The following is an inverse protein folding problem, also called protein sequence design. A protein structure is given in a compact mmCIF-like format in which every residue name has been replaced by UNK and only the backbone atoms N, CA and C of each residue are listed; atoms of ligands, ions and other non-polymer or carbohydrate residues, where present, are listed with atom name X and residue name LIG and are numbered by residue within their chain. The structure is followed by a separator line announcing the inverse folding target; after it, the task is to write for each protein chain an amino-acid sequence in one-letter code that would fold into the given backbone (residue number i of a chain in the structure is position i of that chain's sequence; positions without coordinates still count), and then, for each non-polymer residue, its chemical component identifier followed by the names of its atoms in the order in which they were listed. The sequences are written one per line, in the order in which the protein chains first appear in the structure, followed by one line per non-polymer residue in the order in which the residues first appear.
data_IF_772220245510
#
_entry.id   IF_772220245510
#
_cell.length_a   1.000
_cell.length_b   1.000
_cell.length_c   1.000
_cell.angle_alpha   90.00
_cell.angle_beta   90.00
_cell.angle_gamma   90.00
#
_symmetry.space_group_name_H-M   'P 1'
#
loop_
_entity.id
_entity.type
_entity.pdbx_description
1 polymer ?
#
# COMPACT_ATOMS: atom_id res chain seq x y z
N UNK A 1 -1.46 -21.19 -1.24
CA UNK A 1 -1.72 -20.71 -2.54
C UNK A 1 -1.68 -18.58 -2.41
N UNK A 2 -0.85 -18.25 -2.24
CA UNK A 2 -0.48 -16.06 -1.63
C UNK A 2 0.44 -15.89 -2.10
N UNK A 3 1.29 -16.36 -3.51
CA UNK A 3 2.77 -15.55 -3.60
C UNK A 3 2.28 -15.36 -5.12
N UNK A 4 0.83 -15.21 -5.94
CA UNK A 4 1.09 -14.74 -7.31
C UNK A 4 0.54 -13.63 -6.96
N UNK A 5 -0.37 -12.99 -6.15
CA UNK A 5 -0.83 -11.56 -6.57
C UNK A 5 0.44 -10.61 -5.79
N UNK A 6 1.64 -10.67 -5.49
CA UNK A 6 2.55 -9.58 -4.95
C UNK A 6 2.81 -9.15 -5.92
N UNK A 7 2.44 -8.92 -7.38
CA UNK A 7 3.19 -8.45 -8.75
C UNK A 7 2.29 -7.67 -9.32
N UNK A 8 1.38 -7.25 -9.18
CA UNK A 8 0.50 -6.43 -9.78
C UNK A 8 0.81 -5.18 -9.94
N UNK A 9 1.73 -4.81 -11.24
CA UNK A 9 1.52 -3.24 -11.24
C UNK A 9 0.43 -2.12 -11.27
N UNK A 10 1.11 -1.38 -10.92
CA UNK A 10 0.04 0.23 -10.61
C UNK A 10 -0.98 0.19 -11.68
N UNK A 11 -0.94 -0.30 -12.79
CA UNK A 11 -1.27 -0.26 -14.32
C UNK A 11 -2.85 -1.35 -14.25
N UNK A 12 -2.35 -2.62 -13.46
CA UNK A 12 -3.19 -3.51 -13.54
C UNK A 12 -4.28 -3.24 -12.17
N UNK A 13 -3.84 -2.71 -10.74
CA UNK A 13 -4.75 -2.33 -10.04
C UNK A 13 -6.04 -1.15 -10.97
N UNK A 14 -5.52 -0.30 -11.72
CA UNK A 14 -6.49 0.42 -11.68
C UNK A 14 -8.07 0.21 -12.65
N UNK A 15 -7.45 -0.94 -13.18
CA UNK A 15 -8.57 -1.81 -13.51
C UNK A 15 -9.61 -2.22 -12.91
N UNK A 16 -9.15 -2.80 -11.64
CA UNK A 16 -10.33 -3.32 -10.70
C UNK A 16 -10.92 -2.61 -10.01
N UNK A 17 -12.33 -3.24 -9.72
CA UNK A 17 -13.43 -2.34 -9.67
C UNK A 17 -12.94 -2.13 -7.79
N UNK A 18 -13.45 -0.65 -7.44
CA UNK A 18 -13.22 -0.39 -6.09
C UNK A 18 -13.51 -1.24 -5.05
N UNK A 19 -14.38 -2.57 -4.36
CA UNK A 19 -14.73 -3.51 -3.73
C UNK A 19 -13.57 -4.25 -3.88
N UNK A 20 -13.24 -4.34 -4.99
CA UNK A 20 -12.03 -5.39 -5.17
C UNK A 20 -11.02 -5.05 -4.33
N UNK A 21 -10.24 -3.74 -4.87
CA UNK A 21 -9.19 -3.35 -3.82
C UNK A 21 -9.05 -2.81 -2.81
N UNK A 22 -10.78 -2.57 -2.25
CA UNK A 22 -10.94 -2.52 -0.86
C UNK A 22 -10.88 -3.89 0.25
N UNK A 23 -10.96 -4.48 -0.89
CA UNK A 23 -10.71 -5.82 -0.19
C UNK A 23 -9.25 -6.55 0.34
N UNK A 24 -8.68 -6.70 -1.43
CA UNK A 24 -7.02 -6.30 -1.54
C UNK A 24 -6.23 -5.79 -0.40
N UNK A 25 -6.74 -4.70 -0.12
CA UNK A 25 -6.33 -3.57 0.58
C UNK A 25 -6.20 -3.83 1.97
N UNK A 26 -7.51 -4.34 2.66
CA UNK A 26 -7.54 -5.02 3.95
C UNK A 26 -6.65 -6.48 4.22
N UNK A 27 -6.42 -6.46 2.96
CA UNK A 27 -5.40 -8.06 3.42
C UNK A 27 -4.09 -7.73 3.15
N UNK A 28 -3.70 -6.86 2.85
CA UNK A 28 -2.21 -6.02 2.77
C UNK A 28 -2.22 -5.46 3.99
N UNK A 29 -3.27 -4.78 4.32
CA UNK A 29 -3.19 -4.34 5.75
C UNK A 29 -2.97 -5.52 7.33
N UNK A 30 -3.36 -6.53 6.71
CA UNK A 30 -3.62 -7.94 7.51
C UNK A 30 -2.25 -8.40 7.57
N UNK A 31 -1.36 -8.71 6.47
CA UNK A 31 -0.62 -9.13 6.55
C UNK A 31 0.73 -8.22 6.68
N UNK A 32 0.64 -6.88 6.07
CA UNK A 32 1.65 -6.05 6.89
C UNK A 32 1.72 -6.25 8.22
N UNK A 33 0.76 -6.04 9.44
CA UNK A 33 0.46 -6.04 10.95
C UNK A 33 1.31 -7.26 10.97
N UNK A 34 1.43 -8.61 10.58
CA UNK A 34 1.97 -9.52 10.80
C UNK A 34 3.51 -9.89 10.43
N UNK A 35 3.70 -9.63 9.32
CA UNK A 35 5.28 -9.40 8.72
C UNK A 35 5.58 -8.08 8.58
N UNK A 36 5.16 -6.85 8.92
CA UNK A 36 5.96 -5.32 9.15
C UNK A 36 7.26 -5.32 8.31
N UNK A 37 6.81 -5.49 6.70
CA UNK A 37 7.72 -5.62 6.02
C UNK A 37 7.73 -4.13 4.96
N UNK A 38 8.35 -3.50 4.63
CA UNK A 38 8.89 -2.39 3.99
C UNK A 38 8.04 -2.67 2.20
N UNK A 39 8.13 -3.25 1.59
CA UNK A 39 7.12 -4.29 0.53
C UNK A 39 5.99 -4.25 0.35
N UNK A 40 5.22 -4.77 2.17
CA UNK A 40 4.19 -4.97 2.30
C UNK A 40 3.47 -3.08 2.31
N UNK A 41 4.25 -2.56 2.81
CA UNK A 41 3.53 -0.86 3.15
C UNK A 41 3.73 -0.80 1.46
N UNK A 42 4.92 -0.45 0.86
CA UNK A 42 4.43 -0.08 -0.53
C UNK A 42 3.75 -0.23 -1.13
N UNK A 43 3.59 -1.87 -1.12
CA UNK A 43 2.24 -2.18 -1.65
C UNK A 43 0.86 -1.89 -1.60
N UNK A 44 0.14 -1.47 0.06
CA UNK A 44 -0.84 -0.41 0.31
C UNK A 44 -0.84 0.52 0.04
N UNK A 45 0.29 1.39 0.09
CA UNK A 45 0.56 2.89 -0.44
C UNK A 45 0.42 2.44 -1.71
N UNK A 46 0.47 1.95 -2.56
CA UNK A 46 0.11 1.73 -4.19
C UNK A 46 -1.39 1.21 -4.19
N UNK A 47 -1.97 0.67 -3.60
CA UNK A 47 -3.59 -0.22 -3.63
C UNK A 47 -4.44 1.21 -3.32
N UNK A 48 -3.90 1.90 -2.43
CA UNK A 48 -4.92 3.80 -2.03
C UNK A 48 -4.50 4.62 -2.94
N UNK A 49 -3.12 4.71 -3.46
CA UNK A 49 -3.02 5.54 -4.69
C UNK A 49 -4.12 4.96 -6.19
N UNK A 50 -4.30 3.72 -6.19
CA UNK A 50 -5.06 2.94 -7.62
C UNK A 50 -6.53 3.45 -7.05
N UNK A 51 -7.04 3.57 -6.06
CA UNK A 51 -8.27 3.39 -5.19
C UNK A 51 -8.43 5.22 -5.92
N UNK A 52 -7.08 6.39 -5.26
CA UNK A 52 -7.88 7.50 -5.19
C UNK A 52 -7.64 7.74 -6.61
N UNK A 53 -7.09 7.47 -7.78
CA UNK A 53 -7.32 7.59 -9.32
C UNK A 53 -8.00 7.16 -9.92
N UNK A 54 -9.14 6.14 -9.00
CA UNK A 54 -10.40 5.57 -9.89
C UNK A 54 -11.24 6.06 -9.86
N UNK A 55 -12.36 6.04 -11.71
CA UNK A 55 -12.93 7.49 -11.69
C UNK A 55 -14.30 7.74 -11.02
N UNK A 56 -14.62 6.16 -10.37
CA UNK A 56 -16.13 6.32 -9.34
C UNK A 56 -15.71 7.24 -8.05
N UNK A 57 -14.57 6.76 -7.70
CA UNK A 57 -14.14 7.45 -6.17
C UNK A 57 -13.90 9.21 -6.65
N UNK A 58 -13.36 9.40 -7.59
CA UNK A 58 -12.91 10.59 -8.00
C UNK A 58 -14.13 11.85 -7.66
N UNK A 59 -15.20 11.36 -7.80
CA UNK A 59 -16.37 12.22 -7.58
C UNK A 59 -16.38 13.00 -5.78
N UNK A 60 -15.83 12.26 -5.58
CA UNK A 60 -15.82 12.78 -3.79
C UNK A 60 -14.36 13.34 -2.94
N UNK A 61 -14.54 14.40 -2.74
CA UNK A 61 -13.16 15.43 -2.52
C UNK A 61 -12.98 14.89 -0.96
N UNK A 62 -13.87 14.57 -0.66
CA UNK A 62 -13.01 14.27 1.17
C UNK A 62 -12.88 12.93 1.33
N UNK A 63 -12.81 12.11 0.70
CA UNK A 63 -12.92 10.77 -0.15
C UNK A 63 -11.36 10.68 -0.32
N UNK A 64 -11.20 11.68 -1.29
CA UNK A 64 -9.62 11.77 -2.14
C UNK A 64 -8.83 12.02 -1.14
N UNK A 65 -9.25 13.04 -0.29
CA UNK A 65 -8.01 13.85 0.72
C UNK A 65 -7.92 12.20 1.62
N UNK A 66 -8.76 11.95 2.38
CA UNK A 66 -8.17 11.05 3.40
C UNK A 66 -7.26 9.37 2.42
N UNK A 67 -7.59 8.96 1.39
CA UNK A 67 -6.98 8.23 0.73
C UNK A 67 -5.22 8.40 0.61
N UNK A 68 -4.96 10.02 -0.41
CA UNK A 68 -4.08 10.48 0.13
C UNK A 68 -3.43 10.54 0.90
N UNK A 69 -3.89 10.99 2.19
CA UNK A 69 -3.08 11.49 3.85
C UNK A 69 -2.83 9.49 4.17
N UNK A 70 -3.19 8.75 3.79
CA UNK A 70 -3.58 7.14 4.27
C UNK A 70 -1.94 6.33 3.16
N UNK A 71 -2.07 6.79 1.62
CA UNK A 71 -0.95 6.60 0.85
C UNK A 71 0.12 7.42 1.58
N UNK A 72 0.24 8.75 1.73
CA UNK A 72 1.61 8.99 2.17
C UNK A 72 1.68 8.76 3.48
N UNK A 73 1.23 7.90 4.34
CA UNK A 73 1.51 7.09 6.11
C UNK A 73 2.00 6.11 5.89
N UNK A 74 1.56 5.67 4.68
CA UNK A 74 2.25 3.77 4.19
C UNK A 74 3.31 4.26 3.41
N UNK A 75 3.73 5.47 2.79
CA UNK A 75 5.30 5.51 2.31
C UNK A 75 5.50 6.05 3.32
N UNK A 76 5.34 6.40 4.02
CA UNK A 76 6.39 7.47 5.31
C UNK A 76 6.62 5.83 5.97
N UNK A 77 6.32 4.90 6.22
CA UNK A 77 5.80 3.75 7.06
C UNK A 77 7.30 2.61 6.38
N UNK A 78 6.91 2.67 4.81
CA UNK A 78 7.51 1.96 3.74
C UNK A 78 9.59 2.26 4.21
N UNK A 79 9.03 3.58 4.32
CA UNK A 79 10.68 4.11 3.66
C UNK A 79 11.22 4.06 5.56
N UNK A 80 10.68 4.47 6.87
CA UNK A 80 11.05 3.68 8.10
C UNK A 80 11.36 2.42 7.96
N UNK A 81 10.61 1.36 7.35
CA UNK A 81 11.47 0.20 7.82
C UNK A 81 12.41 -0.55 6.58
N UNK A 82 12.99 0.54 5.37
CA UNK A 82 14.11 0.76 4.77
C UNK A 82 15.31 1.28 5.41
N UNK A 83 15.04 2.35 6.44
CA UNK A 83 16.10 3.31 6.88
C UNK A 83 16.26 2.30 8.03
N UNK A 84 15.10 1.66 8.80
CA UNK A 84 15.71 0.76 9.74
C UNK A 84 15.73 -0.71 9.70
N UNK A 85 16.61 -1.07 8.13
CA UNK A 85 17.02 -2.25 7.94
C UNK A 85 18.63 -2.14 8.90
N UNK A 86 18.99 -2.56 9.79
CA UNK A 86 19.86 -2.60 10.78
C UNK A 86 20.94 -2.85 9.80
N UNK A 87 21.51 -1.03 10.69
CA UNK A 87 23.28 -0.70 10.62
C UNK A 87 23.87 -2.16 11.54
N UNK A 88 23.38 -3.12 11.22
CA UNK A 88 24.43 -4.37 11.73
C UNK A 88 25.68 -5.04 10.98
N UNK A 89 26.62 -3.40 11.15
CA UNK A 89 27.97 -3.62 10.94
C UNK A 89 28.26 -2.12 11.40
N UNK A 90 28.60 -1.64 12.64
CA UNK A 90 29.26 -1.19 13.45
C UNK A 90 29.63 -1.46 14.90
N UNK A 91 30.32 -2.52 14.93
CA UNK A 91 30.72 -3.13 15.97
C UNK A 91 31.86 -3.37 15.75
N UNK A 92 33.23 -2.55 16.09
CA UNK A 92 34.67 -2.40 15.99
C UNK A 92 35.16 -1.99 17.44
#
# INVERSE_FOLDING_TARGET
MQQLIDQLKADDLQRLDPPVLELRLGELIRLYTSHCTSELADSVARHLEALYLHPEVSSNTAQQCALRRFAAHWRWLAARHRDGAPAATLRA
#
